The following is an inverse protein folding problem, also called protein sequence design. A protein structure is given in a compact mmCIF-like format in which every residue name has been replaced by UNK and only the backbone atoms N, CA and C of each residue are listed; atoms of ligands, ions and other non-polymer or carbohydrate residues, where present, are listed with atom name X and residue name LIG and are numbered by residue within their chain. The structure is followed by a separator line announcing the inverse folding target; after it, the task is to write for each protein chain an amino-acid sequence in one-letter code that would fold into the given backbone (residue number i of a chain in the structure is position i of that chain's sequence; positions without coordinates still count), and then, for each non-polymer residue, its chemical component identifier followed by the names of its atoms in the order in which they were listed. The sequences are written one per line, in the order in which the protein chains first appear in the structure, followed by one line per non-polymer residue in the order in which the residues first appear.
data_IF_003581607053
#
_entry.id   IF_003581607053
#
_cell.length_a   1.000
_cell.length_b   1.000
_cell.length_c   1.000
_cell.angle_alpha   90.00
_cell.angle_beta   90.00
_cell.angle_gamma   90.00
#
_symmetry.space_group_name_H-M   'P 1'
#
loop_
_entity.id
_entity.type
_entity.pdbx_description
1 polymer ?
#
# COMPACT_ATOMS: atom_id res chain seq x y z
N UNK A 1 22.88 -21.97 12.63
CA UNK A 1 22.48 -21.42 11.77
C UNK A 1 21.75 -20.82 12.10
N UNK A 2 21.43 -19.34 12.90
CA UNK A 2 20.20 -18.67 12.82
C UNK A 2 18.98 -18.99 12.13
N UNK A 3 17.45 -19.38 12.18
CA UNK A 3 17.14 -19.43 10.97
C UNK A 3 16.47 -17.87 10.37
N UNK A 4 16.71 -17.32 9.56
CA UNK A 4 16.85 -15.87 8.96
C UNK A 4 15.28 -15.68 8.93
N UNK A 5 14.25 -16.55 9.43
CA UNK A 5 12.65 -16.31 9.29
C UNK A 5 12.38 -17.42 10.53
N UNK A 6 11.07 -16.98 11.12
CA UNK A 6 10.67 -18.10 12.34
C UNK A 6 9.07 -18.57 12.04
N UNK A 7 8.18 -19.17 11.27
CA UNK A 7 6.83 -19.25 11.18
C UNK A 7 6.09 -18.84 12.57
N UNK A 8 5.17 -18.08 12.24
CA UNK A 8 4.05 -17.28 13.24
C UNK A 8 2.75 -18.40 13.84
N UNK A 9 3.46 -19.17 14.80
CA UNK A 9 2.44 -20.26 15.89
C UNK A 9 1.22 -20.05 15.65
N UNK A 10 0.00 -20.93 14.93
CA UNK A 10 -1.39 -21.24 14.72
C UNK A 10 -2.06 -20.17 14.11
N UNK A 11 -1.21 -19.58 12.94
CA UNK A 11 -1.53 -18.66 11.91
C UNK A 11 -1.66 -19.56 10.65
N UNK A 12 -2.51 -19.16 9.79
CA UNK A 12 -3.06 -20.22 8.42
C UNK A 12 -2.62 -19.39 7.97
N UNK A 13 -2.33 -19.93 6.82
CA UNK A 13 -0.93 -19.49 5.65
C UNK A 13 -1.80 -18.49 4.46
N UNK A 14 -1.97 -17.23 4.91
CA UNK A 14 -2.55 -16.33 3.59
C UNK A 14 -1.72 -16.12 2.26
N UNK A 15 -2.49 -16.07 0.98
CA UNK A 15 -1.65 -15.55 -0.35
C UNK A 15 -1.46 -14.37 -0.26
N UNK A 16 0.24 -14.56 -0.61
CA UNK A 16 0.29 -12.97 -0.47
C UNK A 16 0.61 -12.51 -2.19
N UNK A 17 0.31 -11.38 -2.73
CA UNK A 17 0.61 -10.64 -3.71
C UNK A 17 1.52 -9.22 -3.21
N UNK A 18 2.76 -9.24 -3.86
CA UNK A 18 3.83 -7.95 -3.60
C UNK A 18 3.99 -7.44 -4.68
N UNK A 19 3.47 -6.38 -4.86
CA UNK A 19 4.32 -4.91 -6.12
C UNK A 19 5.75 -4.87 -5.74
N UNK A 20 6.04 -4.42 -7.09
CA UNK A 20 7.54 -3.96 -6.89
C UNK A 20 7.88 -4.01 -8.52
N UNK A 21 8.37 -2.55 -9.03
CA UNK A 21 8.84 -1.73 -10.20
C UNK A 21 10.10 -1.94 -9.81
N UNK A 22 11.58 -2.04 -10.48
CA UNK A 22 12.50 -2.15 -10.61
C UNK A 22 12.94 -0.25 -10.38
N UNK A 23 12.18 0.30 -11.42
CA UNK A 23 12.66 1.96 -11.85
C UNK A 23 12.15 2.91 -10.60
N UNK A 24 11.03 2.16 -9.79
CA UNK A 24 10.62 2.96 -8.68
C UNK A 24 11.68 3.52 -7.99
N UNK A 25 13.32 3.03 -7.70
CA UNK A 25 14.40 3.19 -7.08
C UNK A 25 14.77 4.59 -7.60
N UNK A 26 14.35 4.50 -8.95
CA UNK A 26 15.66 5.67 -9.82
C UNK A 26 15.42 6.91 -9.64
N UNK A 27 14.32 6.84 -9.34
CA UNK A 27 13.34 8.15 -9.68
C UNK A 27 14.01 9.51 -8.13
N UNK A 28 13.98 10.78 -8.16
CA UNK A 28 14.59 11.45 -7.69
C UNK A 28 13.96 13.01 -7.86
N UNK A 29 13.56 12.96 -6.35
CA UNK A 29 12.68 14.46 -6.25
C UNK A 29 13.30 15.49 -6.10
N UNK A 30 14.65 15.65 -6.25
CA UNK A 30 15.80 16.75 -6.10
C UNK A 30 16.77 16.57 -5.08
N UNK A 31 17.85 17.58 -5.01
CA UNK A 31 18.74 17.61 -3.96
C UNK A 31 18.38 18.05 -2.94
N UNK A 32 18.77 17.81 -1.55
CA UNK A 32 17.89 18.04 -0.59
C UNK A 32 16.47 17.86 -0.02
N UNK A 33 16.04 17.53 -0.95
CA UNK A 33 14.25 16.84 -0.49
C UNK A 33 14.36 15.23 0.56
N UNK A 34 13.39 15.54 1.27
CA UNK A 34 13.62 14.23 1.97
C UNK A 34 12.69 13.15 1.70
N UNK A 35 11.90 13.17 0.63
CA UNK A 35 11.40 12.05 0.08
C UNK A 35 12.44 11.59 -0.71
N UNK A 36 12.79 10.29 -0.69
CA UNK A 36 13.74 9.20 -1.67
C UNK A 36 12.97 7.86 -1.57
N UNK A 37 12.18 7.72 -3.10
CA UNK A 37 12.25 6.61 -3.40
C UNK A 37 13.06 5.42 -3.52
N UNK A 38 14.52 5.26 -3.46
CA UNK A 38 15.05 4.44 -2.92
C UNK A 38 15.63 3.64 -2.08
N UNK A 39 14.35 3.79 -1.31
CA UNK A 39 14.23 3.24 0.09
C UNK A 39 12.87 1.78 0.00
N UNK A 40 12.29 2.27 -1.21
CA UNK A 40 11.50 1.46 -1.20
C UNK A 40 12.28 -0.17 -2.03
N UNK A 41 13.31 0.42 -2.60
CA UNK A 41 14.07 -0.40 -3.53
C UNK A 41 15.04 -1.08 -2.19
N UNK A 42 15.43 -0.07 -1.14
CA UNK A 42 16.42 -0.98 0.26
C UNK A 42 15.50 -1.77 0.40
N UNK A 43 14.43 -1.47 0.44
CA UNK A 43 12.98 -2.68 1.18
C UNK A 43 13.27 -3.82 0.43
N UNK A 44 13.06 -3.76 -0.91
CA UNK A 44 13.19 -4.96 -1.86
C UNK A 44 13.98 -5.94 -1.57
N UNK A 45 15.39 -4.87 -1.17
CA UNK A 45 16.76 -5.94 -1.26
C UNK A 45 16.72 -6.47 -0.64
N UNK A 46 16.07 -6.22 1.04
CA UNK A 46 15.75 -6.94 2.61
C UNK A 46 14.86 -8.08 2.11
N UNK A 47 13.94 -7.42 1.80
CA UNK A 47 12.75 -9.05 1.27
C UNK A 47 13.22 -10.14 0.25
N UNK A 48 14.27 -9.91 -0.23
CA UNK A 48 14.68 -10.59 -0.99
C UNK A 48 16.27 -11.76 -0.37
N UNK A 49 16.63 -11.02 0.33
CA UNK A 49 17.87 -11.26 0.90
C UNK A 49 17.35 -12.32 2.13
N UNK A 50 16.55 -11.66 2.87
CA UNK A 50 15.83 -12.58 3.93
C UNK A 50 15.04 -14.01 3.11
N UNK A 51 14.80 -14.29 1.95
CA UNK A 51 14.11 -14.93 1.20
C UNK A 51 12.48 -15.34 1.22
N UNK A 52 12.10 -14.10 1.60
CA UNK A 52 10.34 -13.62 1.77
C UNK A 52 9.95 -13.91 -0.29
N UNK A 53 10.50 -13.77 -0.90
CA UNK A 53 10.21 -14.05 -2.36
C UNK A 53 9.36 -15.49 -2.34
N UNK A 54 9.87 -16.55 -1.66
CA UNK A 54 9.34 -17.59 -1.55
C UNK A 54 8.67 -18.63 -0.84
N UNK A 55 8.02 -17.11 0.00
CA UNK A 55 6.45 -17.13 0.79
C UNK A 55 5.04 -16.18 0.06
N UNK A 56 5.47 -15.67 -1.29
CA UNK A 56 4.59 -15.04 -1.90
C UNK A 56 5.33 -14.72 -3.03
N UNK A 57 4.08 -14.01 -3.83
CA UNK A 57 4.18 -14.07 -4.92
C UNK A 57 4.34 -12.51 -5.44
N UNK A 58 5.81 -11.89 -6.34
CA UNK A 58 6.22 -10.94 -6.82
C UNK A 58 5.54 -10.71 -8.19
N UNK A 59 5.18 -9.17 -8.15
CA UNK A 59 4.61 -8.65 -9.35
C UNK A 59 5.03 -7.40 -9.99
N UNK A 60 4.75 -7.32 -11.38
CA UNK A 60 5.45 -5.81 -11.63
C UNK A 60 4.34 -5.44 -12.50
N UNK A 61 3.17 -5.06 -12.01
CA UNK A 61 2.12 -4.08 -12.34
C UNK A 61 2.16 -3.43 -13.59
N UNK A 62 1.51 -3.18 -14.52
CA UNK A 62 1.47 -2.22 -15.27
C UNK A 62 1.34 -0.85 -14.44
N UNK A 63 1.48 0.09 -15.33
CA UNK A 63 1.63 1.39 -15.13
C UNK A 63 0.40 1.86 -15.14
N UNK A 64 -0.25 3.17 -14.38
CA UNK A 64 -1.73 3.08 -14.12
C UNK A 64 -1.81 3.67 -15.63
N UNK A 65 -3.01 4.16 -16.27
CA UNK A 65 -2.93 4.95 -17.62
C UNK A 65 -3.41 6.10 -17.24
N UNK A 66 -3.56 7.07 -17.69
CA UNK A 66 -4.39 8.46 -17.55
C UNK A 66 -5.48 8.08 -17.51
N UNK A 67 -6.48 7.67 -18.12
CA UNK A 67 -7.97 7.21 -18.09
C UNK A 67 -8.18 6.38 -16.59
N UNK A 68 -7.45 5.63 -15.86
CA UNK A 68 -7.82 5.16 -14.50
C UNK A 68 -7.54 6.27 -13.82
N UNK A 69 -6.44 7.07 -13.74
CA UNK A 69 -6.13 7.85 -12.46
C UNK A 69 -7.44 9.04 -12.66
N UNK A 70 -7.95 9.58 -13.70
CA UNK A 70 -8.93 10.19 -14.11
C UNK A 70 -10.34 9.58 -13.28
N UNK A 71 -10.16 8.36 -12.42
CA UNK A 71 -11.55 8.11 -12.01
C UNK A 71 -11.72 8.91 -10.37
N UNK A 72 -10.68 9.54 -10.13
CA UNK A 72 -10.80 10.13 -9.23
C UNK A 72 -10.34 11.88 -9.55
N UNK A 73 -9.34 11.76 -9.95
CA UNK A 73 -8.20 13.11 -10.64
C UNK A 73 -9.13 13.95 -11.83
N UNK A 74 -8.70 15.36 -11.74
CA UNK A 74 -9.11 15.68 -13.03
C UNK A 74 -8.81 15.70 -14.30
N UNK A 75 -9.22 15.57 -15.15
CA UNK A 75 -8.70 15.28 -16.44
C UNK A 75 -7.36 16.30 -16.71
N UNK A 76 -7.99 17.48 -16.48
CA UNK A 76 -6.68 19.14 -16.43
C UNK A 76 -5.40 18.28 -16.01
N UNK A 77 -5.67 18.31 -14.46
CA UNK A 77 -4.21 17.99 -13.69
C UNK A 77 -3.36 17.19 -13.60
N UNK A 78 -4.35 15.83 -14.84
CA UNK A 78 -3.57 14.51 -14.72
C UNK A 78 -2.80 14.76 -16.35
N UNK A 79 -3.66 15.25 -17.50
CA UNK A 79 -2.35 15.95 -18.32
C UNK A 79 -1.96 16.93 -17.83
N UNK A 80 -1.92 17.65 -16.83
CA UNK A 80 -0.23 18.12 -16.50
C UNK A 80 0.64 17.53 -16.29
N UNK A 81 0.19 16.77 -15.33
CA UNK A 81 1.23 16.05 -15.02
C UNK A 81 1.95 14.60 -15.31
N UNK A 82 1.71 14.64 -16.60
CA UNK A 82 2.01 13.36 -18.12
C UNK A 82 2.47 15.02 -18.79
N UNK A 83 2.26 16.20 -18.84
CA UNK A 83 3.49 17.04 -19.91
C UNK A 83 4.24 17.68 -18.91
N UNK A 84 4.27 17.83 -18.49
CA UNK A 84 5.49 18.29 -17.31
C UNK A 84 6.10 17.87 -16.80
N UNK A 85 7.66 18.44 -17.74
CA UNK A 85 8.71 18.40 -16.94
C UNK A 85 10.15 19.18 -16.70
N UNK A 86 10.87 19.03 -15.69
CA UNK A 86 12.04 19.90 -15.60
C UNK A 86 12.50 20.73 -16.96
N UNK A 87 12.41 20.46 -18.33
CA UNK A 87 12.65 20.80 -19.34
C UNK A 87 11.95 22.26 -19.71
N UNK A 88 10.67 21.70 -19.43
CA UNK A 88 9.48 22.63 -19.91
C UNK A 88 8.69 23.76 -18.73
N UNK A 89 8.83 23.16 -17.67
CA UNK A 89 8.06 24.05 -16.17
C UNK A 89 7.69 25.41 -16.37
N UNK A 90 9.29 26.03 -16.89
CA UNK A 90 8.80 27.44 -17.43
C UNK A 90 7.86 28.10 -18.25
N UNK A 91 6.91 27.14 -18.61
CA UNK A 91 6.21 27.32 -19.71
C UNK A 91 4.71 26.84 -19.07
N UNK A 92 5.05 26.54 -17.78
CA UNK A 92 3.55 25.57 -16.92
C UNK A 92 3.58 26.54 -15.21
N UNK A 93 3.89 27.59 -15.65
CA UNK A 93 3.83 28.57 -13.97
C UNK A 93 2.93 28.51 -13.41
N UNK A 94 1.74 28.93 -14.47
CA UNK A 94 0.27 29.14 -14.12
C UNK A 94 -0.12 27.85 -13.44
N UNK A 95 -0.08 26.59 -14.11
CA UNK A 95 -0.67 25.21 -13.98
C UNK A 95 0.12 24.50 -12.53
N UNK A 96 1.06 24.96 -12.42
CA UNK A 96 2.52 24.98 -11.27
C UNK A 96 1.24 25.43 -10.22
N UNK A 97 1.52 26.42 -10.07
CA UNK A 97 0.78 27.53 -8.73
C UNK A 97 -0.79 26.77 -8.89
N UNK A 98 -1.20 26.96 -9.88
CA UNK A 98 -2.73 25.96 -9.69
C UNK A 98 -3.28 24.64 -9.27
N UNK A 99 -2.10 23.88 -9.24
CA UNK A 99 -2.14 22.47 -9.21
C UNK A 99 -0.90 21.99 -7.82
N UNK A 100 -0.82 23.37 -7.23
CA UNK A 100 0.44 22.72 -6.25
C UNK A 100 1.79 22.25 -6.39
N UNK A 101 2.67 22.16 -7.79
CA UNK A 101 3.30 21.26 -7.93
C UNK A 101 4.31 22.53 -7.85
N UNK A 102 5.61 22.75 -7.35
CA UNK A 102 6.70 23.18 -7.83
C UNK A 102 7.67 23.29 -6.06
N UNK A 103 6.81 23.31 -5.39
CA UNK A 103 7.83 23.69 -4.12
C UNK A 103 8.22 22.76 -3.05
N UNK A 104 7.40 22.42 -2.59
CA UNK A 104 7.08 20.96 -1.68
C UNK A 104 6.87 19.62 -2.44
N UNK A 105 6.25 20.16 -3.50
CA UNK A 105 6.14 18.60 -4.80
C UNK A 105 6.78 19.03 -5.99
N UNK A 106 8.35 18.85 -6.12
CA UNK A 106 8.84 19.27 -7.27
C UNK A 106 8.66 19.06 -8.21
N UNK A 107 8.99 19.24 -9.79
CA UNK A 107 8.68 18.51 -11.02
C UNK A 107 10.40 18.10 -11.00
N UNK A 108 10.50 16.76 -10.89
CA UNK A 108 10.90 15.98 -11.81
C UNK A 108 11.38 15.11 -12.92
N UNK A 109 12.24 14.45 -13.26
CA UNK A 109 12.43 13.73 -14.46
C UNK A 109 11.60 12.09 -14.10
N UNK A 110 10.65 11.83 -14.97
CA UNK A 110 9.63 11.01 -14.75
C UNK A 110 8.71 10.81 -13.75
N UNK A 111 8.29 12.13 -13.51
CA UNK A 111 7.41 12.28 -12.63
C UNK A 111 5.98 11.60 -12.55
N UNK A 112 5.57 11.66 -13.93
CA UNK A 112 4.42 11.07 -14.63
C UNK A 112 4.49 9.34 -14.30
N UNK A 113 5.66 8.96 -14.32
CA UNK A 113 5.85 7.62 -14.66
C UNK A 113 5.80 6.96 -13.28
N UNK A 114 6.66 8.04 -12.60
CA UNK A 114 6.51 7.38 -10.72
C UNK A 114 5.37 7.49 -10.05
N UNK A 115 4.14 8.58 -10.59
CA UNK A 115 2.82 8.06 -10.07
C UNK A 115 2.19 7.18 -10.72
N UNK A 116 2.60 6.79 -12.04
CA UNK A 116 1.65 5.82 -13.07
C UNK A 116 2.29 4.41 -11.85
N UNK A 117 3.94 4.12 -11.56
CA UNK A 117 4.01 2.88 -11.01
C UNK A 117 3.24 2.97 -9.87
N UNK A 118 3.28 3.94 -9.06
CA UNK A 118 2.55 3.51 -7.86
C UNK A 118 1.03 3.52 -7.95
N UNK A 119 0.36 3.71 -8.80
CA UNK A 119 -0.92 4.05 -8.72
C UNK A 119 -1.17 2.58 -9.33
N UNK A 120 -0.83 2.10 -10.60
CA UNK A 120 -0.95 0.78 -10.76
C UNK A 120 -0.86 -0.43 -9.87
N UNK A 121 0.48 -0.57 -9.14
CA UNK A 121 0.72 -1.58 -7.97
C UNK A 121 -0.84 -1.43 -7.55
N UNK A 122 -1.45 -0.15 -6.33
CA UNK A 122 -2.74 -0.18 -5.75
C UNK A 122 -3.72 -0.75 -6.35
N UNK A 123 -4.14 -0.17 -7.31
CA UNK A 123 -5.06 -0.35 -8.42
C UNK A 123 -5.11 -2.23 -8.63
N UNK A 124 -3.84 -2.98 -9.18
CA UNK A 124 -3.87 -4.22 -9.30
C UNK A 124 -4.09 -5.21 -8.04
N UNK A 125 -3.69 -4.74 -6.95
CA UNK A 125 -3.85 -4.97 -5.69
C UNK A 125 -5.18 -5.27 -5.46
N UNK A 126 -5.90 -4.22 -5.36
CA UNK A 126 -7.14 -4.10 -4.90
C UNK A 126 -7.83 -5.16 -6.09
N UNK A 127 -7.93 -4.94 -7.44
CA UNK A 127 -8.74 -6.09 -8.47
C UNK A 127 -8.22 -7.66 -7.69
N UNK A 128 -7.16 -8.07 -7.43
CA UNK A 128 -6.33 -9.33 -7.32
C UNK A 128 -7.00 -9.83 -6.12
N UNK A 129 -7.35 -9.16 -5.14
CA UNK A 129 -7.84 -8.82 -3.60
C UNK A 129 -9.68 -9.03 -4.04
N UNK A 130 -10.14 -8.37 -4.81
CA UNK A 130 -11.84 -8.50 -5.19
C UNK A 130 -11.86 -9.70 -6.17
N UNK A 131 -10.98 -10.47 -6.73
CA UNK A 131 -11.21 -11.44 -7.35
C UNK A 131 -11.18 -13.07 -6.38
N UNK A 132 -10.79 -12.83 -5.69
CA UNK A 132 -10.31 -13.61 -4.56
C UNK A 132 -8.95 -14.87 -5.01
N UNK A 133 -8.44 -13.71 -5.51
CA UNK A 133 -6.61 -14.06 -6.51
C UNK A 133 -5.34 -13.85 -4.96
N UNK A 134 -5.82 -13.30 -4.43
CA UNK A 134 -5.06 -13.21 -2.75
C UNK A 134 -6.22 -12.34 -1.43
N UNK A 135 -5.06 -13.09 -0.44
CA UNK A 135 -5.92 -12.57 0.35
C UNK A 135 -5.17 -11.07 1.27
N UNK A 136 -3.93 -10.87 0.79
CA UNK A 136 -3.28 -9.76 0.98
C UNK A 136 -2.35 -9.45 -0.37
N UNK A 137 -2.60 -7.86 -0.87
CA UNK A 137 -2.05 -7.42 -1.47
C UNK A 137 -0.75 -6.39 -1.06
N UNK A 138 0.33 -6.35 -1.57
CA UNK A 138 1.33 -5.27 -0.57
C UNK A 138 1.75 -4.43 -1.56
N UNK A 139 1.67 -2.87 -1.29
CA UNK A 139 2.86 -1.85 -2.48
C UNK A 139 3.06 -0.78 -2.08
N UNK A 140 4.69 -1.19 -1.43
CA UNK A 140 5.13 -0.01 -0.60
C UNK A 140 5.75 1.00 -1.63
N UNK A 141 5.36 0.92 -2.74
CA UNK A 141 4.87 2.22 -3.46
C UNK A 141 4.17 3.46 -3.56
N UNK A 142 3.12 2.75 -3.42
CA UNK A 142 2.27 3.46 -2.86
C UNK A 142 1.83 4.10 -1.26
N UNK A 143 1.04 4.33 -1.76
CA UNK A 143 0.46 4.94 0.09
C UNK A 143 0.30 6.91 0.08
N UNK A 144 0.32 6.97 -0.89
CA UNK A 144 0.02 8.32 -1.17
C UNK A 144 -0.93 9.38 -0.64
N UNK A 145 -1.63 9.48 0.39
CA UNK A 145 -2.60 9.83 0.72
C UNK A 145 -3.10 11.39 0.49
N UNK A 146 -1.92 12.21 0.86
CA UNK A 146 -2.42 14.08 0.81
C UNK A 146 -3.06 14.17 -0.36
N UNK A 147 -2.46 13.39 -2.24
CA UNK A 147 -3.17 13.85 -3.12
C UNK A 147 -4.09 14.25 -3.12
N UNK A 148 -4.60 15.55 -3.64
CA UNK A 148 -6.03 16.09 -3.84
C UNK A 148 -6.87 15.65 -5.13
N UNK A 149 -7.78 16.30 -5.20
CA UNK A 149 -8.86 15.39 -6.34
C UNK A 149 -8.08 16.49 -7.99
N UNK A 150 -7.57 17.38 -7.66
CA UNK A 150 -7.14 18.67 -8.62
C UNK A 150 -5.48 19.18 -8.21
N UNK A 151 -4.90 18.62 -7.48
CA UNK A 151 -3.70 19.30 -6.80
C UNK A 151 -2.47 18.13 -6.11
N UNK A 152 -1.39 18.74 -5.99
CA UNK A 152 -0.23 17.79 -5.84
C UNK A 152 -0.63 18.57 -3.93
N UNK A 153 -0.10 17.42 -3.32
CA UNK A 153 -0.24 18.42 -1.82
C UNK A 153 0.69 17.08 -0.95
N UNK A 154 1.58 17.63 0.05
CA UNK A 154 2.73 16.69 1.02
C UNK A 154 3.47 15.52 0.33
N UNK A 155 3.79 15.96 -0.82
CA UNK A 155 4.90 15.62 -1.59
C UNK A 155 4.32 14.13 -2.63
N UNK A 156 2.90 13.92 -2.54
CA UNK A 156 1.82 13.31 -3.23
C UNK A 156 1.19 13.89 -4.46
N UNK A 157 1.02 13.06 -5.40
CA UNK A 157 0.82 13.96 -6.74
C UNK A 157 -0.52 13.17 -6.83
N UNK A 158 -0.74 11.80 -7.08
CA UNK A 158 -1.66 10.81 -7.72
C UNK A 158 -1.91 10.11 -5.91
N UNK A 159 -3.68 10.29 -6.01
CA UNK A 159 -3.70 9.39 -4.77
C UNK A 159 -4.10 7.76 -5.00
N UNK A 160 -3.06 6.78 -5.11
CA UNK A 160 -3.46 5.92 -5.16
C UNK A 160 -4.02 4.88 -4.23
N UNK A 161 -4.16 5.34 -3.27
CA UNK A 161 -5.34 4.41 -2.14
C UNK A 161 -6.79 5.55 -2.51
N UNK A 162 -7.00 6.43 -3.01
CA UNK A 162 -8.43 6.67 -3.19
C UNK A 162 -8.71 5.75 -4.63
N UNK A 163 -7.89 5.07 -5.67
CA UNK A 163 -7.66 4.85 -7.08
C UNK A 163 -8.27 3.01 -6.21
N UNK A 164 -7.60 2.60 -5.48
CA UNK A 164 -7.54 1.22 -4.88
C UNK A 164 -9.03 1.03 -4.54
N UNK A 165 -9.24 2.16 -3.29
CA UNK A 165 -10.54 1.74 -2.88
C UNK A 165 -12.27 1.78 -3.74
N UNK A 166 -11.72 2.56 -5.01
CA UNK A 166 -12.28 2.85 -5.45
C UNK A 166 -12.61 1.47 -6.71
N UNK A 167 -11.48 0.87 -6.69
CA UNK A 167 -11.47 -0.54 -7.28
C UNK A 167 -11.87 -1.59 -6.64
N UNK A 168 -12.09 -1.27 -4.90
CA UNK A 168 -12.43 -2.65 -4.02
C UNK A 168 -14.24 -2.00 -3.77
N UNK A 169 -14.51 -0.87 -3.80
CA UNK A 169 -15.94 -0.37 -4.23
C UNK A 169 -16.66 -1.15 -5.10
N UNK A 170 -15.89 -1.41 -6.20
CA UNK A 170 -16.91 -2.77 -7.07
C UNK A 170 -17.63 -3.59 -6.64
N UNK A 171 -16.62 -4.39 -5.85
CA UNK A 171 -17.04 -5.70 -5.21
C UNK A 171 -17.28 -5.86 -3.82
N UNK A 172 -16.97 -4.74 -3.04
CA UNK A 172 -17.16 -4.59 -1.27
C UNK A 172 -17.92 -3.80 -1.04
N UNK A 173 -19.08 -3.74 -0.63
CA UNK A 173 -20.26 -2.82 -0.43
C UNK A 173 -19.40 -1.55 0.60
N UNK A 174 -18.67 -1.83 1.52
CA UNK A 174 -17.95 -1.34 2.92
C UNK A 174 -16.59 -1.36 2.72
N UNK A 175 -15.73 -0.55 2.58
CA UNK A 175 -13.90 -0.55 2.84
C UNK A 175 -13.57 0.14 3.67
N UNK A 176 -12.80 -0.25 4.60
CA UNK A 176 -12.03 0.69 5.57
C UNK A 176 -10.73 0.98 5.37
N UNK A 177 -10.91 1.99 5.40
CA UNK A 177 -9.38 2.51 5.36
C UNK A 177 -8.40 2.80 6.96
N UNK A 178 -7.86 2.35 6.75
CA UNK A 178 -6.65 2.68 7.95
C UNK A 178 -5.56 3.37 8.19
N UNK A 179 -5.37 4.58 8.59
CA UNK A 179 -3.55 5.55 8.36
C UNK A 179 -2.94 5.10 9.68
N UNK A 180 -1.74 4.53 9.66
CA UNK A 180 -0.75 4.89 10.57
C UNK A 180 0.36 6.09 10.28
N UNK A 181 0.08 6.56 9.29
CA UNK A 181 0.91 7.62 8.99
C UNK A 181 1.37 8.92 10.04
N UNK A 182 2.14 9.24 10.59
CA UNK A 182 2.21 10.69 11.26
C UNK A 182 1.56 11.65 10.84
N UNK A 183 1.11 11.83 9.87
CA UNK A 183 0.09 12.81 8.87
C UNK A 183 -1.19 12.55 9.00
N UNK A 184 -2.28 13.04 8.77
CA UNK A 184 -3.47 13.54 8.74
C UNK A 184 -3.64 12.67 7.22
N UNK A 185 -4.28 11.36 7.10
CA UNK A 185 -4.86 11.06 5.85
C UNK A 185 -6.07 12.17 4.92
N UNK A 186 -5.68 13.46 4.87
CA UNK A 186 -6.10 13.75 4.54
C UNK A 186 -6.81 13.79 3.30
N UNK A 187 -6.29 13.73 2.12
CA UNK A 187 -6.88 13.36 0.75
C UNK A 187 -7.87 12.25 0.62
N UNK A 188 -7.42 11.01 1.45
CA UNK A 188 -8.35 9.88 1.47
C UNK A 188 -9.69 10.60 2.24
N UNK A 189 -9.06 10.88 3.04
CA UNK A 189 -10.55 11.39 4.54
C UNK A 189 -12.18 12.07 3.31
N UNK A 190 -11.02 13.37 3.31
CA UNK A 190 -11.48 14.15 1.79
C UNK A 190 -12.01 13.58 0.60
N UNK A 191 -12.14 12.94 -0.33
CA UNK A 191 -12.19 12.19 -1.28
C UNK A 191 -13.48 10.86 -1.08
N UNK A 192 -13.62 10.26 0.50
CA UNK A 192 -14.90 9.83 0.72
C UNK A 192 -15.47 10.46 1.96
N UNK A 193 -15.43 11.92 2.34
CA UNK A 193 -16.00 12.53 3.51
C UNK A 193 -17.72 12.49 3.43
N UNK A 194 -18.22 12.46 2.22
CA UNK A 194 -19.85 12.37 1.96
C UNK A 194 -20.38 10.96 1.80
N UNK A 195 -19.51 9.79 1.80
CA UNK A 195 -19.66 8.31 1.82
C UNK A 195 -20.12 7.76 3.18
N UNK A 196 -21.14 6.63 3.28
CA UNK A 196 -20.75 5.82 3.95
C UNK A 196 -20.40 4.76 4.11
N UNK A 197 -20.04 4.34 2.53
CA UNK A 197 -19.13 3.09 2.01
C UNK A 197 -17.99 3.10 2.11
N UNK A 198 -16.99 3.86 2.71
CA UNK A 198 -16.06 4.07 3.11
C UNK A 198 -15.77 4.40 4.38
N UNK A 199 -15.49 3.92 5.25
CA UNK A 199 -14.88 4.32 6.83
C UNK A 199 -12.90 5.10 6.57
N UNK A 200 -12.82 5.75 6.96
CA UNK A 200 -11.39 6.52 7.16
C UNK A 200 -11.26 6.75 9.06
N UNK A 201 -10.13 5.73 9.28
CA UNK A 201 -9.54 6.11 10.72
C UNK A 201 -8.36 6.07 10.24
N UNK A 202 -8.31 7.75 11.34
CA UNK A 202 -6.48 8.34 10.98
C UNK A 202 -5.74 8.26 12.28
N UNK A 203 -4.59 8.08 12.43
CA UNK A 203 -4.04 8.09 14.27
C UNK A 203 -2.62 8.64 13.95
N UNK A 204 -2.74 10.15 14.05
CA UNK A 204 -1.81 11.60 13.53
C UNK A 204 -1.55 12.78 14.54
N UNK A 205 -0.32 12.94 14.20
CA UNK A 205 0.14 14.10 15.32
C UNK A 205 -0.89 15.52 15.42
N UNK A 206 -1.43 16.08 15.91
CA UNK A 206 -2.12 17.65 15.84
C UNK A 206 -1.87 18.48 16.29
N UNK A 207 -1.90 19.81 15.89
CA UNK A 207 -1.64 20.58 16.52
C UNK A 207 -0.10 21.29 16.11
N UNK A 208 -0.38 22.47 15.39
CA UNK A 208 0.84 23.49 14.33
C UNK A 208 1.89 21.97 13.42
N UNK A 209 1.21 21.41 12.91
CA UNK A 209 1.54 19.97 12.27
C UNK A 209 0.71 20.15 10.97
N UNK A 210 1.25 19.93 10.03
CA UNK A 210 0.42 19.76 8.44
C UNK A 210 0.17 18.09 7.97
N UNK A 211 -1.03 17.98 7.60
CA UNK A 211 -1.86 18.98 7.30
C UNK A 211 -2.50 20.18 7.70
N UNK A 212 -2.68 20.09 9.13
CA UNK A 212 -3.60 21.11 9.90
C UNK A 212 -5.17 20.38 9.75
N UNK A 213 -5.43 19.25 8.96
CA UNK A 213 -6.72 18.92 9.65
C UNK A 213 -6.63 17.76 10.35
N UNK A 214 -7.70 17.14 11.08
CA UNK A 214 -7.77 15.83 11.07
C UNK A 214 -7.80 15.92 12.67
N UNK A 215 -9.16 16.89 13.13
CA UNK A 215 -9.54 17.29 14.78
C UNK A 215 -10.32 16.12 15.14
N UNK A 216 -10.42 15.76 16.03
CA UNK A 216 -11.40 14.76 16.63
C UNK A 216 -12.83 14.95 15.98
N UNK A 217 -13.32 16.22 16.08
CA UNK A 217 -14.95 16.76 15.59
C UNK A 217 -14.57 16.37 14.08
N UNK A 218 -14.08 16.39 13.21
CA UNK A 218 -14.31 16.50 11.90
C UNK A 218 -14.77 14.66 11.61
N UNK A 219 -15.33 14.85 11.19
CA UNK A 219 -16.88 13.12 11.24
C UNK A 219 -17.41 13.00 10.51
N UNK A 220 -17.06 13.38 8.88
CA UNK A 220 -17.48 13.54 7.93
C UNK A 220 -18.84 14.38 8.05
N UNK A 221 -19.64 14.35 6.61
CA UNK A 221 -20.45 15.10 6.57
C UNK A 221 -21.71 14.04 5.62
N UNK A 222 -23.06 14.80 5.60
CA UNK A 222 -24.11 14.28 5.06
C UNK A 222 -23.85 12.55 5.23
N UNK A 223 -24.16 11.28 4.08
CA UNK A 223 -24.08 10.46 4.23
C UNK A 223 -22.83 9.80 5.41
N UNK A 224 -21.29 10.27 4.96
CA UNK A 224 -20.13 10.04 5.60
C UNK A 224 -20.32 10.42 6.76
N UNK A 225 -21.41 11.30 7.57
CA UNK A 225 -21.37 11.90 9.19
C UNK A 225 -20.93 10.13 9.92
N UNK A 226 -19.91 10.66 10.51
CA UNK A 226 -20.01 9.20 11.75
C UNK A 226 -18.85 8.29 11.12
N UNK A 227 -18.34 8.07 9.48
CA UNK A 227 -17.72 7.33 8.86
C UNK A 227 -16.31 8.19 9.12
N UNK A 228 -15.71 9.14 9.49
CA UNK A 228 -14.59 9.89 9.33
C UNK A 228 -14.09 9.82 11.08
N UNK A 229 -13.32 8.85 11.21
CA UNK A 229 -12.57 9.06 12.18
C UNK A 229 -11.16 9.42 12.60
N UNK A 230 -11.12 10.26 13.58
CA UNK A 230 -9.58 11.51 13.38
C UNK A 230 -9.22 10.57 15.07
N UNK A 231 -8.14 10.21 15.07
CA UNK A 231 -7.57 10.50 16.43
C UNK A 231 -6.11 11.17 16.75
N UNK A 232 -6.30 12.85 16.79
CA UNK A 232 -5.44 13.44 16.94
C UNK A 232 -4.56 13.35 18.58
N UNK A 233 -3.02 12.79 18.44
CA UNK A 233 -1.78 12.98 18.94
C UNK A 233 -1.01 13.87 19.34
N UNK A 234 -0.66 14.31 20.13
CA UNK A 234 1.01 14.76 20.57
C UNK A 234 2.36 14.18 20.47
N UNK A 235 3.13 14.89 20.30
CA UNK A 235 5.09 14.22 19.73
C UNK A 235 4.54 12.66 21.45
N UNK A 236 5.70 12.23 20.77
CA UNK A 236 6.23 10.78 21.72
C UNK A 236 5.66 9.87 21.88
N UNK A 237 4.73 9.27 21.27
CA UNK A 237 3.56 8.54 21.46
C UNK A 237 4.12 7.22 21.89
N UNK A 238 4.16 5.85 22.62
CA UNK A 238 4.77 5.01 22.92
C UNK A 238 4.50 4.09 22.33
N UNK A 239 5.13 2.88 22.18
CA UNK A 239 4.10 1.33 21.80
C UNK A 239 3.18 1.13 22.84
N UNK A 240 3.53 1.28 23.86
CA UNK A 240 2.48 0.75 24.90
C UNK A 240 0.71 1.70 24.53
N UNK A 241 1.65 3.00 24.52
CA UNK A 241 0.06 4.23 24.67
C UNK A 241 -0.44 4.26 23.24
N UNK A 242 0.12 3.64 22.11
CA UNK A 242 -0.08 3.41 20.69
C UNK A 242 -1.19 2.19 20.93
N UNK A 243 -0.34 1.16 21.11
CA UNK A 243 -0.87 -0.11 21.23
C UNK A 243 -2.73 -0.10 22.08
N UNK A 244 -2.35 0.57 23.07
CA UNK A 244 -3.94 0.81 24.07
C UNK A 244 -4.96 1.74 23.69
N UNK A 245 -5.05 2.49 22.53
CA UNK A 245 -5.81 3.33 21.40
C UNK A 245 -5.65 2.52 20.66
N UNK A 246 -5.02 1.75 19.48
CA UNK A 246 -5.04 1.64 18.06
C UNK A 246 -6.08 0.35 18.02
N UNK A 247 -5.87 -0.65 19.28
CA UNK A 247 -6.62 -2.04 19.45
C UNK A 247 -7.66 -2.29 20.13
N UNK A 248 -8.15 -1.58 20.49
CA UNK A 248 -9.78 -1.11 20.93
C UNK A 248 -10.55 -0.27 20.14
N UNK A 249 -9.99 1.18 19.39
CA UNK A 249 -10.66 1.57 18.53
C UNK A 249 -11.33 1.02 17.15
N UNK A 250 -9.95 0.15 16.99
CA UNK A 250 -10.00 -0.46 15.35
C UNK A 250 -10.87 -1.65 15.47
N UNK A 251 -11.03 -2.71 17.12
CA UNK A 251 -11.61 -3.29 17.31
C UNK A 251 -13.57 -3.12 17.41
N UNK A 252 -13.89 -1.93 17.90
CA UNK A 252 -14.88 -1.49 17.83
C UNK A 252 -15.19 -0.76 16.21
N UNK A 253 -14.63 -0.38 15.62
CA UNK A 253 -14.46 0.09 14.48
C UNK A 253 -15.47 -1.71 13.03
N UNK A 254 -14.28 -2.15 13.44
CA UNK A 254 -14.64 -3.47 13.07
C UNK A 254 -16.03 -4.20 13.41
N UNK A 255 -16.25 -3.91 14.73
CA UNK A 255 -17.73 -4.42 15.10
C UNK A 255 -18.97 -3.50 14.59
N UNK A 256 -18.70 -2.40 14.49
CA UNK A 256 -20.02 -1.59 14.33
C UNK A 256 -19.84 -1.42 12.36
N UNK A 257 -18.53 -1.18 11.95
CA UNK A 257 -19.21 -1.07 10.70
C UNK A 257 -18.68 -2.16 9.72
N UNK A 258 -18.10 -3.21 10.33
CA UNK A 258 -18.66 -4.46 9.81
C UNK A 258 -17.60 -4.68 8.05
N UNK A 259 -16.66 -3.92 7.57
CA UNK A 259 -15.99 -3.88 6.35
C UNK A 259 -15.87 -5.18 5.59
N UNK A 260 -15.87 -5.16 4.33
CA UNK A 260 -15.72 -6.53 2.92
C UNK A 260 -14.71 -6.47 3.28
N UNK A 261 -13.82 -5.36 2.67
CA UNK A 261 -11.96 -5.13 2.31
C UNK A 261 -11.45 -4.10 3.76
N UNK A 262 -9.72 -4.18 3.38
CA UNK A 262 -9.11 -3.27 4.44
C UNK A 262 -8.31 -2.87 3.83
N UNK A 263 -7.57 -1.33 3.69
CA UNK A 263 -7.05 -0.78 2.92
C UNK A 263 -5.92 0.32 4.53
N UNK A 264 -5.01 -0.70 4.53
CA UNK A 264 -3.81 -0.02 5.00
C UNK A 264 -3.13 0.77 5.06
N UNK A 265 -2.52 1.72 5.25
CA UNK A 265 -1.61 2.72 4.50
C UNK A 265 -0.78 2.57 5.72
N UNK A 266 0.80 1.73 5.80
CA UNK A 266 1.76 1.19 6.79
C UNK A 266 2.88 2.94 6.76
N UNK A 267 2.87 4.27 6.78
CA UNK A 267 3.55 5.27 7.07
C UNK A 267 4.49 5.55 7.77
N UNK A 268 5.62 5.57 7.85
CA UNK A 268 6.49 4.60 8.52
C UNK A 268 7.32 6.06 9.10
N UNK A 269 7.25 7.43 8.73
CA UNK A 269 6.73 8.70 9.68
C UNK A 269 6.85 8.46 10.73
N UNK A 270 5.85 7.49 11.42
CA UNK A 270 5.14 7.50 12.86
C UNK A 270 6.50 6.79 13.75
N UNK A 271 7.52 6.24 13.15
CA UNK A 271 8.97 5.48 13.95
C UNK A 271 9.85 6.22 14.76
N UNK A 272 10.01 5.99 15.33
CA UNK A 272 11.30 6.85 16.23
C UNK A 272 12.37 7.39 15.03
N UNK A 273 12.58 8.37 15.61
CA UNK A 273 13.76 8.71 14.66
C UNK A 273 13.86 9.08 13.10
N UNK A 274 12.27 9.22 12.87
CA UNK A 274 12.27 9.86 11.55
C UNK A 274 12.88 11.47 11.36
N UNK A 275 12.99 11.64 10.68
CA UNK A 275 13.72 12.91 10.04
C UNK A 275 12.05 14.30 10.12
N UNK A 276 11.13 13.98 9.67
CA UNK A 276 10.17 14.97 9.76
C UNK A 276 9.17 14.17 10.67
N UNK A 277 8.98 13.24 10.97
CA UNK A 277 8.08 12.54 12.36
C UNK A 277 8.39 13.05 13.65
N UNK A 278 7.63 12.99 14.63
CA UNK A 278 7.74 13.22 15.92
C UNK A 278 7.08 12.26 17.00
N UNK A 279 6.33 11.44 16.57
CA UNK A 279 6.49 9.80 17.31
C UNK A 279 7.53 9.29 17.92
N UNK A 280 7.39 8.05 18.76
CA UNK A 280 8.41 7.47 19.44
C UNK A 280 7.93 5.73 19.24
N UNK A 281 7.24 5.32 18.02
CA UNK A 281 7.15 4.17 17.89
C UNK A 281 8.46 3.61 17.37
N UNK A 282 8.62 2.45 18.16
CA UNK A 282 9.73 0.75 17.22
C UNK A 282 9.01 0.39 16.48
N UNK A 283 10.25 -0.44 15.58
CA UNK A 283 9.41 -1.50 14.83
C UNK A 283 8.09 -2.26 14.93
N UNK A 284 8.40 -2.96 15.94
CA UNK A 284 7.63 -3.81 17.04
C UNK A 284 6.25 -2.77 17.02
N UNK A 285 5.99 -1.67 17.62
CA UNK A 285 4.67 -1.06 17.79
C UNK A 285 4.39 -1.08 16.52
N UNK A 286 4.71 -0.18 15.54
CA UNK A 286 4.36 -0.10 14.21
C UNK A 286 3.82 -1.42 13.55
N UNK A 287 4.49 -2.70 13.68
CA UNK A 287 3.83 -4.29 13.25
C UNK A 287 2.51 -4.16 14.12
N UNK A 288 2.95 -4.17 15.46
CA UNK A 288 1.84 -4.69 16.11
C UNK A 288 0.20 -3.99 15.33
N UNK A 289 0.11 -3.00 14.29
CA UNK A 289 -1.07 -2.39 14.06
C UNK A 289 -0.97 -3.26 12.67
N UNK A 290 -0.18 -3.91 11.93
CA UNK A 290 -0.22 -4.69 10.80
C UNK A 290 -1.02 -6.15 11.64
N UNK A 291 -0.34 -6.48 12.55
CA UNK A 291 -0.65 -8.12 13.31
C UNK A 291 -2.00 -7.72 13.55
N UNK A 292 -2.25 -6.99 14.10
CA UNK A 292 -3.87 -6.37 14.72
C UNK A 292 -4.77 -6.46 13.74
N UNK A 293 -4.54 -5.89 12.55
CA UNK A 293 -5.64 -5.45 11.26
C UNK A 293 -5.50 -6.83 10.23
N UNK A 294 -4.60 -7.58 10.09
CA UNK A 294 -4.63 -8.89 9.46
C UNK A 294 -5.17 -10.33 10.28
N UNK A 295 -5.31 -10.04 11.62
CA UNK A 295 -6.10 -11.00 12.36
C UNK A 295 -7.74 -11.03 12.27
N UNK A 296 -7.98 -9.95 12.14
CA UNK A 296 -9.37 -9.72 11.22
C UNK A 296 -9.67 -10.73 9.98
N UNK A 297 -9.24 -11.27 9.29
CA UNK A 297 -9.48 -12.23 8.43
C UNK A 297 -10.16 -11.49 7.19
N UNK A 298 -9.95 -10.30 6.76
CA UNK A 298 -10.63 -9.86 5.72
C UNK A 298 -9.51 -9.50 4.75
N UNK A 299 -9.53 -9.21 3.35
CA UNK A 299 -9.05 -8.66 2.18
C UNK A 299 -8.27 -7.71 2.76
N UNK A 300 -7.21 -7.48 2.74
CA UNK A 300 -5.99 -6.47 3.30
C UNK A 300 -5.10 -5.79 2.04
N UNK A 301 -5.53 -4.49 2.04
CA UNK A 301 -4.31 -3.89 1.15
C UNK A 301 -3.61 -3.29 1.94
N UNK A 302 -2.13 -3.67 1.66
CA UNK A 302 -1.21 -2.65 2.67
C UNK A 302 -0.69 -2.35 1.99
N UNK A 303 -0.30 -0.82 2.26
CA UNK A 303 0.60 0.24 1.30
C UNK A 303 1.75 1.24 2.33
N UNK A 304 2.45 1.44 1.30
CA UNK A 304 3.91 2.50 1.61
C UNK A 304 2.58 3.45 2.93
N UNK A 305 3.72 5.36 2.35
CA UNK A 305 3.27 6.03 3.04
C UNK A 305 5.06 7.00 3.34
N UNK A 306 4.49 8.27 3.91
CA UNK A 306 5.94 8.89 4.67
C UNK A 306 6.94 7.88 5.24
N UNK A 307 7.72 8.72 5.62
CA UNK A 307 9.66 8.06 6.22
C UNK A 307 10.30 8.49 5.39
N UNK A 308 11.24 9.35 6.22
CA UNK A 308 12.67 10.12 5.73
C UNK A 308 13.60 9.64 6.40
N UNK A 309 13.73 8.62 7.20
CA UNK A 309 14.90 7.72 7.76
C UNK A 309 14.86 6.60 7.16
N UNK A 310 15.24 6.70 5.42
CA UNK A 310 15.16 5.22 4.77
C UNK A 310 15.75 4.07 5.34
N UNK A 311 16.74 3.81 5.83
CA UNK A 311 17.30 2.52 6.93
C UNK A 311 16.06 1.61 7.81
N UNK A 312 15.34 3.08 8.38
CA UNK A 312 14.43 2.67 9.21
C UNK A 312 12.90 2.10 8.18
N UNK A 313 12.46 3.00 7.50
CA UNK A 313 11.47 2.56 6.30
C UNK A 313 12.12 1.47 5.96
N UNK A 314 13.05 0.66 5.43
CA UNK A 314 13.20 -0.07 4.62
C UNK A 314 13.49 -1.13 5.62
N UNK A 315 13.69 -1.60 6.84
CA UNK A 315 13.61 -2.14 8.17
C UNK A 315 11.95 -2.74 8.51
N UNK A 316 10.98 -1.39 8.91
CA UNK A 316 10.01 -2.21 9.04
C UNK A 316 8.98 -2.33 8.17
N UNK A 317 9.18 -2.05 6.88
CA UNK A 317 8.47 -3.06 5.53
C UNK A 317 8.87 -3.90 5.42
N UNK A 318 10.07 -4.44 5.46
CA UNK A 318 10.44 -6.11 5.21
C UNK A 318 9.93 -6.92 6.86
N UNK A 319 10.37 -6.22 7.56
CA UNK A 319 9.39 -6.63 9.20
C UNK A 319 7.79 -7.09 8.92
N UNK A 320 7.22 -6.31 8.11
CA UNK A 320 5.79 -6.10 7.98
C UNK A 320 5.55 -7.25 6.83
N UNK A 321 6.13 -7.26 5.89
CA UNK A 321 6.36 -7.69 4.47
C UNK A 321 6.24 -9.81 5.16
N UNK A 322 7.28 -9.62 6.26
CA UNK A 322 7.33 -10.60 6.74
C UNK A 322 6.20 -11.40 7.54
N UNK A 323 5.79 -10.69 8.33
CA UNK A 323 4.23 -10.57 8.67
C UNK A 323 3.16 -10.71 8.08
N UNK A 324 2.57 -10.19 6.89
CA UNK A 324 1.80 -10.62 5.72
C UNK A 324 2.19 -11.95 5.75
N UNK A 325 3.48 -12.47 5.19
CA UNK A 325 3.87 -13.55 4.60
C UNK A 325 3.81 -14.94 5.93
N UNK A 326 3.30 -14.53 6.70
CA UNK A 326 3.06 -15.61 8.11
C UNK A 326 4.66 -15.61 8.90
N UNK A 327 5.65 -15.09 8.70
CA UNK A 327 6.97 -15.15 9.79
C UNK A 327 7.01 -14.06 10.24
N UNK A 328 8.20 -14.54 11.08
CA UNK A 328 9.16 -13.01 11.87
C UNK A 328 10.41 -13.43 11.27
N UNK A 329 10.79 -12.37 10.72
CA UNK A 329 11.84 -12.16 10.62
C UNK A 329 13.60 -12.16 11.82
N UNK A 330 14.25 -13.06 11.68
CA UNK A 330 15.47 -12.42 12.13
C UNK A 330 15.91 -11.32 12.81
N UNK A 331 16.51 -11.39 13.65
CA UNK A 331 17.13 -9.34 13.90
C UNK A 331 18.32 -9.62 13.02
N UNK A 332 19.18 -10.16 12.81
CA UNK A 332 20.14 -9.86 11.92
C UNK A 332 19.88 -9.77 10.73
N UNK A 333 20.42 -8.54 9.82
CA UNK A 333 20.17 -8.16 8.48
C UNK A 333 21.34 -9.05 7.56
N UNK A 334 20.45 -9.82 6.25
CA UNK A 334 21.29 -10.80 5.58
C UNK A 334 22.41 -9.54 4.75
N UNK A 335 23.26 -9.97 4.66
CA UNK A 335 24.42 -8.84 3.35
C UNK A 335 23.59 -9.12 2.00
N UNK A 336 23.32 -7.41 1.70
CA UNK A 336 22.81 -7.19 0.51
C UNK A 336 23.48 -5.95 0.17
N UNK A 337 22.84 -5.35 -1.17
CA UNK A 337 23.34 -3.82 -2.14
C UNK A 337 23.60 -2.92 -1.08
N UNK A 338 22.91 -2.76 0.07
CA UNK A 338 22.62 -1.28 0.56
C UNK A 338 22.87 -1.55 2.45
N UNK A 339 23.99 -2.82 2.33
CA UNK A 339 24.58 -3.31 3.38
C UNK A 339 25.14 -2.15 4.73
N UNK A 340 25.62 -1.61 4.20
CA UNK A 340 26.77 -0.18 4.86
C UNK A 340 25.19 0.77 5.28
N UNK A 341 24.66 0.72 4.74
CA UNK A 341 22.99 1.70 5.39
C UNK A 341 22.59 1.39 6.91
N UNK A 342 22.90 -0.12 7.12
CA UNK A 342 22.44 -0.46 8.52
C UNK A 342 23.71 -0.86 9.60
N UNK A 343 24.45 0.09 8.75
CA UNK A 343 25.33 -0.08 10.23
C UNK A 343 25.42 1.41 11.45
N UNK A 344 25.98 1.38 12.22
CA UNK A 344 27.16 -0.10 12.75
C UNK A 344 26.64 -1.53 13.62
N UNK A 345 25.47 -1.84 13.90
CA UNK A 345 24.66 -3.29 14.46
C UNK A 345 23.92 -4.21 13.84
N UNK A 346 24.16 -3.54 11.98
CA UNK A 346 23.33 -4.69 11.17
C UNK A 346 22.30 -5.33 11.65
N UNK A 347 21.20 -4.81 12.75
CA UNK A 347 20.25 -5.30 12.81
C UNK A 347 19.19 -5.23 12.42
N UNK A 348 17.73 -5.12 12.14
CA UNK A 348 16.63 -5.43 11.83
C UNK A 348 15.99 -4.02 12.91
N UNK A 349 15.87 -4.08 13.91
CA UNK A 349 14.87 -3.73 14.98
C UNK A 349 15.20 -2.17 14.48
N UNK A 350 14.54 -1.35 14.80
CA UNK A 350 13.97 0.26 14.81
C UNK A 350 13.52 0.26 16.48
N UNK A 351 14.80 1.07 16.96
CA UNK A 351 14.36 0.73 18.68
C UNK A 351 13.53 2.53 18.75
N UNK A 352 12.98 2.56 19.97
CA UNK A 352 12.00 3.35 20.85
C UNK A 352 13.57 4.73 21.23
N UNK A 353 12.97 5.91 21.36
CA UNK A 353 14.15 6.40 22.00
C UNK A 353 13.73 7.03 23.34
N UNK A 354 14.54 7.78 24.61
CA UNK A 354 14.29 8.62 25.27
C UNK A 354 13.29 9.81 25.19
N UNK A 355 12.90 10.10 23.99
CA UNK A 355 11.77 10.96 24.15
C UNK A 355 10.90 10.79 24.88
N UNK A 356 10.51 12.43 25.65
CA UNK A 356 9.31 12.13 26.77
C UNK A 356 7.66 11.48 25.40
N UNK A 357 6.54 10.92 26.24
CA UNK A 357 5.50 11.01 25.91
C UNK A 357 4.55 12.08 26.31
N UNK A 358 3.93 12.69 25.48
CA UNK A 358 3.01 14.14 25.55
C UNK A 358 1.76 13.66 25.67
N UNK A 359 1.58 12.56 25.74
CA UNK A 359 -0.12 12.01 25.02
C UNK A 359 -0.28 11.15 26.96
N UNK A 360 -0.74 12.16 27.67
CA UNK A 360 -0.64 11.61 28.81
C UNK A 360 -2.29 10.49 28.81
N UNK A 361 -2.34 9.47 29.79
CA UNK A 361 -3.39 8.60 29.82
C UNK A 361 -4.74 9.52 30.10
N UNK A 362 -5.09 10.82 30.36
CA UNK A 362 -6.07 10.98 30.67
C UNK A 362 -6.35 11.78 29.20
N UNK A 363 -5.79 11.92 28.46
CA UNK A 363 -5.41 12.97 27.69
C UNK A 363 -6.17 11.83 26.14
N UNK A 364 -5.49 10.30 26.13
CA UNK A 364 -5.79 9.51 25.17
C UNK A 364 -6.90 9.07 25.34
N UNK A 365 -7.37 8.77 26.90
CA UNK A 365 -8.59 8.02 27.08
C UNK A 365 -10.23 9.21 27.18
N UNK A 366 -9.68 10.29 27.15
CA UNK A 366 -10.59 11.58 26.64
C UNK A 366 -11.11 11.84 24.89
N UNK A 367 -10.11 11.15 24.39
CA UNK A 367 -10.37 11.49 22.84
C UNK A 367 -10.70 9.76 22.18
N UNK A 368 -10.29 9.14 22.69
CA UNK A 368 -10.52 7.79 22.63
C UNK A 368 -12.39 7.21 23.31
N UNK A 369 -12.74 8.20 24.15
CA UNK A 369 -14.40 8.19 24.93
C UNK A 369 -14.62 9.13 23.60
N UNK A 370 -14.79 9.85 23.03
CA UNK A 370 -15.28 10.77 21.75
C UNK A 370 -15.29 10.02 20.82
N UNK A 371 -14.14 9.57 20.62
CA UNK A 371 -14.59 8.40 19.35
C UNK A 371 -15.05 7.24 19.03
N UNK A 372 -15.36 6.52 20.31
CA UNK A 372 -16.03 5.33 21.10
C UNK A 372 -17.53 6.13 20.99
N UNK A 373 -18.01 7.02 21.53
CA UNK A 373 -19.24 7.70 21.31
C UNK A 373 -19.79 8.06 19.98
N UNK A 374 -18.95 8.38 19.25
CA UNK A 374 -19.51 8.60 17.57
C UNK A 374 -19.34 7.28 17.02
N UNK A 375 -18.54 5.73 17.17
CA UNK A 375 -19.04 4.86 16.80
C UNK A 375 -20.49 4.58 17.72
N UNK A 376 -20.80 4.45 18.47
CA UNK A 376 -22.07 3.73 19.11
C UNK A 376 -22.92 4.71 18.53
N UNK A 377 -23.13 5.91 18.08
CA UNK A 377 -24.22 6.27 17.65
C UNK A 377 -24.79 6.48 15.96
N UNK A 378 -23.34 5.52 15.69
CA UNK A 378 -24.42 4.94 13.94
C UNK A 378 -25.09 3.71 14.20
N UNK A 379 -25.01 3.00 15.51
CA UNK A 379 -26.51 1.78 15.25
C UNK A 379 -25.90 1.05 14.51
N UNK A 380 -24.79 0.76 14.11
CA UNK A 380 -24.39 -0.41 13.13
C UNK A 380 -24.22 0.00 11.88
N UNK A 381 -23.54 -1.48 10.72
CA UNK A 381 -23.30 -1.02 9.47
C UNK A 381 -24.39 -0.50 8.70
N UNK A 382 -23.99 0.32 8.11
CA UNK A 382 -25.18 1.08 6.75
C UNK A 382 -25.65 0.38 5.67
N UNK A 383 -26.89 0.25 5.49
CA UNK A 383 -27.49 -0.31 4.96
C UNK A 383 -26.96 0.30 3.33
N UNK A 384 -26.55 -0.54 2.56
CA UNK A 384 -26.23 -0.76 0.56
C UNK A 384 -26.86 -1.42 0.14
N UNK A 385 -27.38 -0.59 -0.86
CA UNK A 385 -27.90 -0.67 -2.42
C UNK A 385 -27.26 -1.48 -3.10
N UNK A 386 -27.58 -2.76 -3.70
CA UNK A 386 -26.95 -3.55 -4.57
C UNK A 386 -26.95 -2.74 -5.87
N UNK A 387 -25.12 -2.95 -6.68
CA UNK A 387 -25.28 -2.02 -8.01
C UNK A 387 -24.62 -3.08 -8.72
N UNK A 388 -24.87 -3.12 -10.42
CA UNK A 388 -24.18 -3.82 -10.93
C UNK A 388 -22.98 -2.96 -11.48
N UNK A 389 -22.20 -4.63 -11.07
CA UNK A 389 -20.40 -4.09 -11.54
C UNK A 389 -20.06 -3.63 -12.97
N UNK A 390 -19.82 -2.46 -12.85
CA UNK A 390 -19.19 -2.22 -14.45
C UNK A 390 -17.81 -2.56 -14.65
N UNK A 391 -17.75 -2.99 -15.61
CA UNK A 391 -16.55 -3.85 -16.14
C UNK A 391 -15.51 -2.38 -17.03
N UNK A 392 -14.38 -2.74 -16.30
CA UNK A 392 -12.98 -2.32 -17.00
C UNK A 392 -11.83 -2.95 -17.41
N UNK A 393 -11.27 -2.22 -18.65
CA UNK A 393 -10.28 -3.23 -18.97
C UNK A 393 -9.01 -3.84 -18.29
N UNK A 394 -8.51 -3.44 -16.75
CA UNK A 394 -8.02 -4.57 -15.95
C UNK A 394 -8.76 -6.05 -15.72
N UNK A 395 -10.17 -5.80 -16.42
CA UNK A 395 -10.74 -7.04 -16.14
C UNK A 395 -10.28 -8.28 -17.06
N UNK A 396 -10.62 -7.68 -17.96
CA UNK A 396 -10.32 -8.75 -19.18
C UNK A 396 -8.85 -9.11 -19.32
N UNK A 397 -8.03 -7.88 -18.64
CA UNK A 397 -6.52 -9.25 -18.66
C UNK A 397 -6.71 -9.83 -17.42
N UNK A 398 -7.18 -10.35 -16.22
CA UNK A 398 -7.32 -11.17 -15.34
C UNK A 398 -8.23 -12.23 -15.48
N UNK A 399 -8.92 -12.06 -16.22
CA UNK A 399 -10.10 -12.89 -16.79
C UNK A 399 -9.01 -13.80 -17.59
N UNK A 400 -8.26 -13.38 -18.41
CA UNK A 400 -7.86 -14.05 -19.52
C UNK A 400 -5.74 -13.30 -19.75
N UNK A 401 -4.73 -14.08 -18.69
CA UNK A 401 -3.82 -13.40 -18.64
C UNK A 401 -2.97 -13.10 -20.01
N UNK A 402 -3.31 -14.40 -20.97
CA UNK A 402 -2.78 -14.62 -22.47
C UNK A 402 -3.38 -13.48 -23.36
N UNK A 403 -4.50 -12.99 -23.23
CA UNK A 403 -5.44 -12.17 -24.18
C UNK A 403 -5.10 -11.63 -25.09
N UNK A 404 -3.62 -10.78 -24.59
CA UNK A 404 -2.43 -10.32 -25.07
C UNK A 404 -1.52 -10.85 -26.25
N UNK A 405 -1.41 -12.45 -26.04
CA UNK A 405 -0.50 -13.42 -26.16
C UNK A 405 -1.53 -13.62 -27.43
N UNK A 406 -2.88 -14.34 -27.85
CA UNK A 406 -3.80 -14.35 -28.89
C UNK A 406 -3.84 -13.35 -29.89
N UNK A 407 -3.47 -11.95 -29.55
CA UNK A 407 -4.15 -10.99 -30.29
C UNK A 407 -2.61 -10.74 -31.24
N UNK A 408 -1.31 -11.07 -30.50
CA UNK A 408 -0.34 -10.88 -31.63
C UNK A 408 -0.19 -11.46 -32.92
N UNK A 409 -0.01 -11.06 -33.86
CA UNK A 409 0.23 -11.97 -35.31
C UNK A 409 1.15 -13.24 -35.26
N UNK A 410 0.95 -14.20 -35.44
CA UNK A 410 2.27 -15.25 -35.19
C UNK A 410 3.72 -14.88 -36.40
N UNK A 411 3.48 -14.02 -37.07
CA UNK A 411 4.37 -13.42 -38.05
C UNK A 411 5.23 -11.96 -37.87
N UNK A 412 4.84 -11.62 -36.63
CA UNK A 412 5.70 -10.69 -35.78
C UNK A 412 6.88 -10.56 -34.89
N UNK A 413 7.85 -11.04 -35.46
CA UNK A 413 9.43 -11.16 -34.83
C UNK A 413 9.09 -10.17 -33.19
N UNK A 414 9.25 -11.40 -32.35
CA UNK A 414 9.85 -11.34 -30.98
C UNK A 414 10.72 -10.71 -30.29
N UNK A 415 11.22 -9.95 -29.67
CA UNK A 415 12.47 -9.41 -29.32
C UNK A 415 12.81 -10.18 -28.66
N UNK A 416 14.14 -10.97 -28.79
CA UNK A 416 15.01 -12.23 -28.00
C UNK A 416 15.45 -12.46 -26.56
N UNK A 417 15.04 -11.22 -26.18
CA UNK A 417 14.84 -11.22 -24.65
C UNK A 417 13.73 -11.64 -24.02
N UNK A 418 12.72 -11.50 -24.66
CA UNK A 418 11.07 -11.95 -24.20
C UNK A 418 11.14 -13.51 -24.55
N UNK A 419 11.93 -14.05 -25.73
CA UNK A 419 11.66 -14.79 -25.48
C UNK A 419 12.90 -16.04 -24.60
N UNK A 420 13.70 -15.21 -23.95
CA UNK A 420 14.70 -16.26 -23.44
C UNK A 420 14.27 -16.19 -21.70
N UNK A 421 13.24 -15.51 -21.50
CA UNK A 421 12.36 -15.86 -20.42
C UNK A 421 11.66 -16.71 -20.28
N UNK A 422 11.17 -17.55 -21.04
CA UNK A 422 10.33 -18.25 -21.81
C UNK A 422 10.54 -20.10 -21.92
N UNK A 423 12.08 -19.41 -21.73
CA UNK A 423 13.30 -21.41 -22.04
C UNK A 423 13.11 -21.87 -20.59
N UNK A 424 12.11 -22.59 -20.58
CA UNK A 424 12.24 -23.97 -19.35
C UNK A 424 13.18 -25.01 -19.51
N UNK A 425 14.10 -24.88 -18.87
CA UNK A 425 15.32 -25.99 -18.70
C UNK A 425 14.99 -27.79 -18.69
N UNK A 426 15.72 -28.34 -19.70
CA UNK A 426 15.29 -29.70 -19.60
C UNK A 426 15.03 -30.16 -18.51
N UNK A 427 15.80 -29.58 -17.11
CA UNK A 427 15.74 -30.23 -15.87
C UNK A 427 14.67 -29.73 -14.97
N UNK A 428 13.75 -28.92 -15.45
CA UNK A 428 12.29 -28.97 -14.85
C UNK A 428 11.00 -29.71 -14.65
N UNK A 429 10.99 -30.54 -13.70
CA UNK A 429 9.64 -31.32 -13.36
C UNK A 429 8.35 -30.82 -13.68
N UNK A 430 7.48 -30.59 -14.63
CA UNK A 430 5.96 -29.94 -14.47
C UNK A 430 5.15 -30.81 -14.11
N UNK A 431 5.13 -30.57 -12.32
CA UNK A 431 3.35 -31.71 -11.74
C UNK A 431 2.08 -30.87 -12.50
N UNK A 432 1.78 -31.08 -13.68
CA UNK A 432 0.64 -30.87 -14.62
C UNK A 432 -0.22 -31.83 -14.34
N UNK A 433 -0.83 -31.81 -13.76
CA UNK A 433 -2.01 -33.02 -13.47
C UNK A 433 -3.00 -32.60 -15.20
N UNK A 434 -3.24 -32.89 -15.79
CA UNK A 434 -3.67 -32.86 -16.95
C UNK A 434 -3.91 -34.36 -17.74
N UNK A 435 -4.94 -35.04 -16.33
CA UNK A 435 -6.01 -36.18 -16.94
C UNK A 435 -6.97 -36.26 -18.02
N UNK A 436 -6.91 -36.40 -19.16
CA UNK A 436 -7.88 -36.85 -19.77
C UNK A 436 -8.80 -36.06 -20.66
N UNK A 437 -8.39 -35.96 -22.49
CA UNK A 437 -9.86 -36.79 -22.94
C UNK A 437 -9.82 -37.10 -24.03
N UNK A 438 -9.62 -38.36 -24.50
CA UNK A 438 -10.49 -39.35 -25.63
C UNK A 438 -10.13 -39.13 -26.80
N UNK A 439 -9.05 -40.19 -27.22
CA UNK A 439 -8.50 -40.61 -28.59
C UNK A 439 -8.23 -41.63 -29.29
N UNK A 440 -9.41 -42.69 -29.21
CA UNK A 440 -8.78 -43.93 -29.76
C UNK A 440 -8.82 -43.86 -31.13
N UNK A 441 -7.20 -44.38 -31.63
CA UNK A 441 -7.59 -45.02 -32.83
C UNK A 441 -6.43 -46.12 -32.96
N UNK A 442 -7.33 -47.92 -32.60
CA UNK A 442 -6.52 -48.84 -33.09
C UNK A 442 -6.31 -48.80 -34.76
N UNK A 443 -4.92 -48.76 -34.55
CA UNK A 443 -4.06 -49.98 -35.62
C UNK A 443 -3.21 -50.61 -35.60
N UNK A 444 -3.22 -51.85 -35.45
CA UNK A 444 -2.39 -52.81 -35.03
C UNK A 444 -1.67 -53.10 -36.63
N UNK A 445 -0.52 -52.99 -37.07
CA UNK A 445 0.52 -54.44 -37.34
C UNK A 445 1.80 -54.40 -37.22
N UNK A 446 1.89 -56.09 -36.92
CA UNK A 446 3.01 -56.57 -37.01
C UNK A 446 4.23 -56.50 -36.63
N UNK A 447 4.97 -57.36 -35.81
CA UNK A 447 6.19 -57.82 -35.77
C UNK A 447 6.60 -58.02 -37.22
N UNK A 448 8.27 -57.84 -37.42
CA UNK A 448 9.27 -58.71 -37.51
C UNK A 448 10.72 -57.88 -37.63
N UNK A 449 11.53 -58.45 -36.75
CA UNK A 449 12.96 -58.45 -36.37
C UNK A 449 13.68 -57.65 -35.80
#
# INVERSE_FOLDING_TARGET
MSQSMVPISGEAQKRVCYFFDPDVGGFHYGPGHPMKPTRIRMCHSLVMNYGLYKKMEIFRAKPATEREMTQFHSDEYVKFLKRVTPSNMSSFVKEQHKYNVGDDCPVFDGLFDYCSISAGGSMEGAARLSRDKCDIAVNWAGGLHHAKKSEASGFCYVNDIVLGILELLRYHNRVLYIDIDVHHGDGVEEAFYTTDRVMTVSFHKYGEYFPGTGEVRDTGISRGRGHALNFPLRDGITNVNYKSIFEPVISEVMHTYNPGAIVLQCGTDSLSGDKLGCFNLSMRGHANCVKFVKSFNKPLLMLGGGGYTMRNVSRAWAYETGLAAGVELGSDIPVNEYYEYFGPDYKLDVRSSNMEDLNTPAYLNRIKSIVMENLRSLGGPPSVQMMDIPRLPIDDIMDDPNHDEDTINPDERRPMRLLDSLVQRDDELSDSEDEGEGGRRNHARRRDS
#
